data_IF_642695367777
#
_entry.id   IF_642695367777
#
_cell.length_a   1.000
_cell.length_b   1.000
_cell.length_c   1.000
_cell.angle_alpha   90.00
_cell.angle_beta   90.00
_cell.angle_gamma   90.00
#
_symmetry.space_group_name_H-M   'P 1'
#
loop_
_entity.id
_entity.type
_entity.pdbx_description
1 polymer ?
#
# COMPACT_ATOMS: atom_id res chain seq x y z
N UNK A 1 -31.28 -7.11 6.58
CA UNK A 1 -30.58 -7.01 7.96
C UNK A 1 -31.76 -6.47 8.88
N UNK A 2 -31.70 -6.53 10.18
CA UNK A 2 -32.20 -5.46 11.53
C UNK A 2 -31.13 -4.73 11.44
N UNK A 3 -31.46 -3.14 10.98
CA UNK A 3 -30.95 -1.96 11.48
C UNK A 3 -31.56 -1.54 12.40
N UNK A 4 -32.79 -1.60 13.36
CA UNK A 4 -33.41 -0.62 14.07
C UNK A 4 -32.34 -0.63 15.22
N UNK A 5 -32.30 0.86 15.44
CA UNK A 5 -31.33 0.82 16.64
C UNK A 5 -29.98 0.74 17.20
N UNK A 6 -29.10 0.80 15.31
CA UNK A 6 -28.07 0.41 15.52
C UNK A 6 -27.34 1.91 14.64
N UNK A 7 -26.76 2.73 15.13
CA UNK A 7 -25.78 3.16 14.43
C UNK A 7 -25.08 2.79 13.20
N UNK A 8 -24.99 3.39 12.05
CA UNK A 8 -24.96 3.29 10.90
C UNK A 8 -23.75 4.00 10.34
N UNK A 9 -22.19 4.03 10.30
CA UNK A 9 -20.84 4.54 9.79
C UNK A 9 -20.53 4.29 8.40
N UNK A 10 -20.44 5.08 7.32
CA UNK A 10 -19.92 4.54 6.29
C UNK A 10 -18.05 4.87 6.26
N UNK A 11 -17.34 4.17 6.21
CA UNK A 11 -16.00 4.25 6.17
C UNK A 11 -15.73 4.46 4.25
N UNK A 12 -14.32 4.82 4.30
CA UNK A 12 -13.68 5.45 3.24
C UNK A 12 -12.57 4.40 2.91
N UNK A 13 -12.39 3.61 2.18
CA UNK A 13 -11.21 2.73 2.09
C UNK A 13 -9.87 3.35 0.70
N UNK A 14 -10.30 4.38 0.85
CA UNK A 14 -9.24 5.45 -0.42
C UNK A 14 -10.04 6.07 -1.06
N UNK A 15 -9.28 6.56 -2.13
CA UNK A 15 -9.46 7.24 -3.20
C UNK A 15 -9.27 6.45 -4.47
N UNK A 16 -9.20 7.48 -5.36
CA UNK A 16 -9.48 6.68 -6.97
C UNK A 16 -7.92 6.37 -7.78
N UNK A 17 -7.17 7.00 -6.83
CA UNK A 17 -5.58 6.36 -7.03
C UNK A 17 -5.23 5.18 -6.04
N UNK A 18 -5.45 5.38 -4.89
CA UNK A 18 -5.13 4.58 -3.43
C UNK A 18 -6.37 3.82 -3.59
N UNK A 19 -6.25 2.61 -3.60
CA UNK A 19 -7.62 1.28 -2.96
C UNK A 19 -7.35 0.70 -2.01
N UNK A 20 -7.37 0.31 -0.34
CA UNK A 20 -6.98 -0.34 0.31
C UNK A 20 -8.14 -1.24 0.66
N UNK A 21 -9.33 -0.82 0.27
CA UNK A 21 -10.78 -1.81 0.59
C UNK A 21 -10.21 -3.77 0.79
N UNK A 22 -9.51 -4.11 -0.85
CA UNK A 22 -8.89 -5.41 -0.41
C UNK A 22 -7.85 -5.85 1.19
N UNK A 23 -7.14 -4.78 1.58
CA UNK A 23 -6.64 -4.95 2.92
C UNK A 23 -7.58 -5.06 4.11
N UNK A 24 -8.89 -3.86 4.04
CA UNK A 24 -9.54 -4.03 4.90
C UNK A 24 -10.97 -5.24 5.24
N UNK A 25 -10.93 -5.43 3.74
CA UNK A 25 -11.51 -6.82 3.90
C UNK A 25 -11.52 -8.32 3.96
N UNK A 26 -9.73 -8.37 3.89
CA UNK A 26 -9.21 -9.82 3.99
C UNK A 26 -8.87 -9.51 5.54
N UNK A 27 -8.35 -8.68 6.05
CA UNK A 27 -7.85 -8.51 7.60
C UNK A 27 -9.25 -8.47 8.69
N UNK A 28 -10.36 -7.69 8.14
CA UNK A 28 -11.68 -7.85 9.10
C UNK A 28 -11.57 -6.74 9.77
N UNK A 29 -10.73 -5.24 9.12
CA UNK A 29 -10.67 -4.39 9.55
C UNK A 29 -11.52 -2.79 8.85
N UNK A 30 -11.76 -1.75 9.52
CA UNK A 30 -11.66 -0.74 8.98
C UNK A 30 -10.37 0.16 9.25
N UNK A 31 -9.92 1.46 8.28
CA UNK A 31 -9.02 1.93 9.17
C UNK A 31 -8.62 3.42 8.60
N UNK A 32 -7.98 4.33 9.94
CA UNK A 32 -8.23 5.56 9.65
C UNK A 32 -6.62 5.85 9.76
N UNK A 33 -6.50 7.30 9.26
CA UNK A 33 -5.24 7.70 9.59
C UNK A 33 -5.02 9.92 9.33
N UNK A 34 -3.92 9.98 9.60
CA UNK A 34 -2.95 9.71 9.93
C UNK A 34 -2.88 9.23 11.21
N UNK A 35 -1.68 7.90 11.32
CA UNK A 35 -1.38 7.19 12.88
C UNK A 35 -0.20 6.98 12.61
N UNK A 36 1.10 7.72 12.19
CA UNK A 36 2.36 8.00 12.83
C UNK A 36 2.17 8.48 13.85
N UNK A 37 1.36 9.24 13.99
CA UNK A 37 1.35 10.35 15.71
C UNK A 37 1.51 9.54 16.82
N UNK A 38 1.09 8.25 16.66
CA UNK A 38 0.56 7.12 18.05
C UNK A 38 -0.65 7.25 18.11
N UNK A 39 -1.17 6.20 19.35
CA UNK A 39 -2.66 6.05 19.54
C UNK A 39 -3.68 7.50 19.55
N UNK A 40 -5.38 7.15 19.94
CA UNK A 40 -6.05 8.51 20.01
C UNK A 40 -6.05 8.09 22.05
N UNK A 41 -5.73 9.30 22.87
CA UNK A 41 -6.25 10.70 21.95
C UNK A 41 -4.49 11.31 22.37
N UNK A 42 -3.84 10.28 22.31
CA UNK A 42 -2.01 10.88 22.55
C UNK A 42 -1.72 11.94 21.31
N UNK A 43 -2.13 11.08 20.01
CA UNK A 43 -1.47 11.94 19.02
C UNK A 43 -2.41 13.16 18.26
N UNK A 44 -3.56 13.61 19.32
CA UNK A 44 -4.12 15.15 18.74
C UNK A 44 -3.07 16.20 19.12
N UNK A 45 -2.18 16.51 20.20
CA UNK A 45 -1.46 17.42 20.03
C UNK A 45 -0.20 17.37 19.06
N UNK A 46 0.27 16.53 18.84
CA UNK A 46 1.42 16.48 17.54
C UNK A 46 0.66 16.75 16.52
N UNK A 47 -0.53 15.46 15.98
CA UNK A 47 -1.10 16.20 14.96
C UNK A 47 -1.58 17.58 14.63
N UNK A 48 -2.26 18.35 15.44
CA UNK A 48 -2.11 20.00 15.33
C UNK A 48 -1.08 20.56 15.21
N UNK A 49 0.21 20.57 15.94
CA UNK A 49 1.40 20.85 15.95
C UNK A 49 2.08 20.73 13.67
N UNK A 50 1.87 19.71 13.70
CA UNK A 50 2.48 19.40 12.17
C UNK A 50 1.39 19.78 11.37
N UNK A 51 0.12 20.78 11.79
CA UNK A 51 -0.63 21.24 10.69
C UNK A 51 -1.59 20.44 10.41
N UNK A 52 -2.83 19.72 10.85
CA UNK A 52 -3.71 18.62 11.10
C UNK A 52 -4.74 19.72 10.79
N UNK A 53 -5.58 19.58 10.23
CA UNK A 53 -7.01 20.59 10.20
C UNK A 53 -7.86 19.86 11.38
N UNK A 54 -8.61 20.55 12.59
CA UNK A 54 -9.41 20.34 13.21
C UNK A 54 -10.52 19.25 12.94
N UNK A 55 -10.55 19.66 11.18
CA UNK A 55 -12.07 18.56 10.85
C UNK A 55 -11.25 16.88 10.53
N UNK A 56 -9.87 17.13 10.45
CA UNK A 56 -9.21 15.61 10.49
C UNK A 56 -8.89 14.99 12.12
N UNK A 57 -8.77 16.10 12.93
CA UNK A 57 -8.47 15.48 14.29
C UNK A 57 -10.13 14.55 15.02
N UNK A 58 -11.23 15.41 14.68
CA UNK A 58 -12.43 15.16 14.55
C UNK A 58 -12.72 14.13 13.90
N UNK A 59 -12.13 13.72 12.85
CA UNK A 59 -12.61 12.35 12.03
C UNK A 59 -11.99 11.43 13.07
N UNK A 60 -10.95 11.18 13.82
CA UNK A 60 -10.15 10.66 14.44
C UNK A 60 -10.52 9.79 15.61
N UNK A 61 -11.43 11.18 16.44
CA UNK A 61 -11.86 11.35 17.12
C UNK A 61 -13.08 10.58 17.03
N UNK A 62 -14.01 10.61 16.01
CA UNK A 62 -15.43 9.89 16.28
C UNK A 62 -15.05 8.52 15.50
N UNK A 63 -13.91 8.02 14.93
CA UNK A 63 -13.50 6.27 14.97
C UNK A 63 -12.76 5.85 15.93
N UNK A 64 -12.26 6.62 16.71
CA UNK A 64 -11.81 6.45 18.14
C UNK A 64 -12.48 6.25 19.59
N UNK A 65 -13.62 6.57 19.93
CA UNK A 65 -14.45 7.05 20.57
C UNK A 65 -15.87 6.89 20.31
N UNK A 66 -16.64 7.60 19.32
CA UNK A 66 -17.83 7.63 18.79
C UNK A 66 -18.50 6.18 18.47
N UNK A 67 -17.40 5.55 17.60
CA UNK A 67 -17.63 4.32 16.83
C UNK A 67 -18.12 2.96 18.20
N UNK A 68 -19.27 2.41 18.08
CA UNK A 68 -19.32 0.95 19.40
C UNK A 68 -19.31 0.43 18.92
N UNK A 69 -19.10 -1.25 19.69
CA UNK A 69 -19.09 -2.48 19.25
C UNK A 69 -20.73 -2.52 18.79
N UNK A 70 -20.89 -3.37 17.73
CA UNK A 70 -22.36 -4.18 17.28
C UNK A 70 -23.06 -3.03 16.12
N UNK A 71 -22.25 -1.57 16.38
CA UNK A 71 -22.66 -0.28 14.96
C UNK A 71 -22.61 -1.22 14.18
N UNK A 72 -23.27 -0.75 12.69
CA UNK A 72 -22.44 -1.22 11.43
C UNK A 72 -21.80 -0.13 10.86
N UNK A 73 -21.66 -0.71 9.97
CA UNK A 73 -20.33 0.17 8.99
C UNK A 73 -20.42 -0.37 7.20
N UNK A 74 -20.53 0.39 6.49
CA UNK A 74 -20.30 0.27 5.22
C UNK A 74 -19.22 0.93 4.70
N UNK A 75 -18.84 -0.39 3.97
CA UNK A 75 -16.92 0.36 3.26
C UNK A 75 -17.58 0.94 1.89
N UNK A 76 -16.51 2.16 1.79
CA UNK A 76 -17.01 2.38 0.20
C UNK A 76 -15.84 2.80 -0.52
N UNK A 77 -16.05 3.29 -1.70
CA UNK A 77 -14.99 4.12 -2.05
C UNK A 77 -15.81 5.17 -3.04
N UNK A 78 -15.55 6.76 -3.33
CA UNK A 78 -16.04 7.05 -3.81
C UNK A 78 -17.21 7.45 -2.83
N UNK A 79 -18.44 8.44 -3.45
CA UNK A 79 -19.55 8.77 -3.40
C UNK A 79 -21.06 7.58 -3.35
N UNK A 80 -20.31 6.49 -4.13
CA UNK A 80 -21.62 6.09 -4.75
C UNK A 80 -21.28 4.41 -4.42
N UNK A 81 -20.32 4.35 -4.45
CA UNK A 81 -20.15 2.34 -4.22
C UNK A 81 -19.68 1.60 -2.76
N UNK A 82 -20.13 0.89 -2.90
CA UNK A 82 -20.51 0.32 -1.34
C UNK A 82 -19.84 -1.38 -1.78
N UNK A 83 -18.89 -1.71 -1.16
CA UNK A 83 -17.77 -2.87 -0.93
C UNK A 83 -17.83 -3.67 -0.08
N UNK A 84 -18.60 -3.38 1.15
CA UNK A 84 -18.62 -4.44 2.34
C UNK A 84 -19.47 -3.84 2.48
N UNK A 85 -20.17 -4.54 3.93
CA UNK A 85 -21.10 -3.83 4.59
C UNK A 85 -20.92 -4.87 6.06
N UNK A 86 -20.49 -4.56 7.37
CA UNK A 86 -20.09 -5.25 8.52
C UNK A 86 -20.53 -4.24 9.79
N UNK A 87 -20.34 -5.26 10.60
CA UNK A 87 -20.18 -5.07 12.25
C UNK A 87 -19.38 -4.93 13.03
N UNK A 88 -19.63 -3.87 13.27
CA UNK A 88 -17.99 -3.43 14.16
C UNK A 88 -17.96 -4.24 15.63
N UNK A 89 -16.61 -5.16 15.52
CA UNK A 89 -16.61 -6.08 16.93
C UNK A 89 -15.92 -5.62 17.70
N UNK A 90 -15.70 -5.15 19.21
CA UNK A 90 -14.50 -4.69 20.29
C UNK A 90 -14.28 -2.95 20.03
N UNK A 91 -13.28 -2.95 20.55
CA UNK A 91 -12.79 -1.39 20.86
C UNK A 91 -11.72 -1.21 19.56
N UNK A 92 -11.51 0.25 19.94
CA UNK A 92 -10.58 1.00 18.84
C UNK A 92 -8.60 0.27 19.32
N UNK A 93 -8.23 0.27 18.22
CA UNK A 93 -6.88 -0.26 18.68
C UNK A 93 -6.06 0.24 17.56
N UNK A 94 -4.80 0.83 18.36
CA UNK A 94 -3.81 1.37 16.93
C UNK A 94 -2.77 -0.29 16.82
N UNK A 95 -2.36 -0.10 15.79
CA UNK A 95 -1.42 -1.03 14.63
C UNK A 95 -0.41 -0.77 13.83
N UNK A 96 0.39 -0.81 14.32
CA UNK A 96 1.68 -0.67 13.18
C UNK A 96 1.82 -1.05 11.89
N UNK A 97 1.28 -2.43 12.49
CA UNK A 97 1.27 -3.18 10.82
C UNK A 97 0.34 -2.28 9.64
N UNK A 98 -0.37 -1.46 10.05
CA UNK A 98 -0.71 -0.60 8.95
C UNK A 98 -0.17 0.90 8.95
N UNK A 99 0.86 0.79 9.57
CA UNK A 99 1.65 1.67 9.00
C UNK A 99 2.20 2.65 7.82
N UNK A 100 2.27 1.65 6.58
CA UNK A 100 2.70 2.24 5.50
C UNK A 100 1.82 1.21 4.74
N UNK A 101 0.48 1.56 4.16
CA UNK A 101 -0.31 1.21 3.27
C UNK A 101 0.01 2.12 2.23
N UNK A 102 1.00 1.58 1.02
CA UNK A 102 1.33 2.48 -0.23
C UNK A 102 1.59 3.49 0.04
N UNK A 103 2.17 3.80 1.22
CA UNK A 103 2.82 5.24 1.87
C UNK A 103 1.82 6.07 2.73
N UNK A 104 0.38 5.70 3.47
CA UNK A 104 0.02 5.88 4.36
C UNK A 104 -0.23 5.30 5.56
N UNK A 105 -0.05 6.09 6.69
CA UNK A 105 0.03 6.29 7.91
C UNK A 105 -1.25 5.52 7.78
N UNK A 106 -1.69 4.70 8.73
CA UNK A 106 -3.31 3.85 8.68
C UNK A 106 -3.53 3.17 10.20
N UNK A 107 -2.46 3.66 11.02
CA UNK A 107 -2.47 2.82 11.89
C UNK A 107 -3.70 2.78 12.90
N UNK A 108 -4.86 3.44 12.68
CA UNK A 108 -6.20 3.46 13.44
C UNK A 108 -6.75 2.16 13.53
N UNK A 109 -7.55 1.24 14.03
CA UNK A 109 -8.05 0.19 13.63
C UNK A 109 -9.26 0.14 14.46
N UNK A 110 -10.47 -0.49 13.52
CA UNK A 110 -11.32 -1.33 14.34
C UNK A 110 -11.63 -2.44 13.55
N UNK A 111 -11.75 -3.53 14.47
CA UNK A 111 -12.37 -4.79 13.92
C UNK A 111 -13.62 -5.19 13.24
N UNK A 112 -13.85 -6.02 12.34
CA UNK A 112 -14.99 -5.42 11.27
C UNK A 112 -15.51 -6.93 11.14
N UNK A 113 -16.82 -7.86 11.64
CA UNK A 113 -17.40 -8.57 11.01
C UNK A 113 -17.88 -8.61 9.58
N UNK A 114 -17.37 -8.61 8.70
CA UNK A 114 -18.32 -8.65 7.36
C UNK A 114 -19.45 -9.13 7.40
N UNK A 115 -20.52 -8.86 7.41
CA UNK A 115 -21.46 -9.29 7.02
C UNK A 115 -22.04 -9.70 5.00
N UNK A 116 -21.85 -8.75 4.66
CA UNK A 116 -21.72 -8.88 3.29
C UNK A 116 -20.30 -8.16 2.31
N UNK A 117 -20.23 -8.99 1.59
CA UNK A 117 -19.04 -8.50 0.77
C UNK A 117 -18.96 -8.89 -0.87
N UNK A 118 -18.89 -7.68 -1.74
CA UNK A 118 -18.65 -8.43 -2.96
C UNK A 118 -17.95 -7.55 -3.90
N UNK A 119 -16.70 -8.49 -4.61
CA UNK A 119 -15.74 -7.37 -5.32
C UNK A 119 -15.75 -7.34 -6.63
N UNK A 120 -16.35 -8.59 -6.72
CA UNK A 120 -16.46 -8.56 -8.62
C UNK A 120 -17.77 -7.75 -9.00
N UNK A 121 -18.65 -7.19 -7.98
CA UNK A 121 -20.03 -6.55 -8.64
C UNK A 121 -20.47 -6.03 -7.03
N UNK A 122 -19.67 -4.99 -6.61
CA UNK A 122 -19.75 -4.14 -5.63
C UNK A 122 -21.59 -3.01 -5.85
N UNK A 123 -21.52 -2.93 -4.97
CA UNK A 123 -23.43 -2.11 -4.74
C UNK A 123 -22.83 -1.20 -5.39
N UNK A 124 -23.15 -0.49 -6.39
CA UNK A 124 -23.76 0.67 -7.11
C UNK A 124 -24.57 1.52 -6.09
N UNK A 125 -24.43 3.07 -6.45
CA UNK A 125 -25.88 4.18 -5.65
C UNK A 125 -25.96 4.65 -6.97
N UNK A 126 -26.94 5.98 -6.88
CA UNK A 126 -26.99 7.06 -7.91
C UNK A 126 -25.69 7.90 -6.95
N UNK A 127 -25.24 8.48 -7.82
CA UNK A 127 -24.02 10.00 -7.17
C UNK A 127 -24.42 10.73 -6.16
N UNK A 128 -23.81 10.43 -4.50
CA UNK A 128 -24.12 11.38 -3.47
C UNK A 128 -25.22 10.41 -2.36
N UNK A 129 -25.02 9.15 -3.27
CA UNK A 129 -25.94 8.39 -2.26
C UNK A 129 -25.27 8.13 -0.84
N UNK A 130 -23.61 8.46 -0.69
CA UNK A 130 -22.72 8.37 0.52
C UNK A 130 -21.71 9.82 0.48
N UNK A 131 -21.59 10.09 1.51
CA UNK A 131 -20.90 11.55 2.06
C UNK A 131 -19.34 11.66 1.64
N UNK A 132 -19.15 12.90 0.78
CA UNK A 132 -17.99 13.26 0.39
C UNK A 132 -17.05 13.70 1.72
N UNK A 133 -15.69 13.37 1.48
CA UNK A 133 -15.05 14.31 3.06
C UNK A 133 -14.50 12.95 3.59
N UNK A 134 -14.36 13.24 4.89
CA UNK A 134 -14.06 12.67 6.06
C UNK A 134 -13.81 10.92 5.87
N UNK A 135 -12.84 10.36 6.62
CA UNK A 135 -13.04 9.22 6.44
C UNK A 135 -14.04 8.21 6.59
N UNK A 136 -14.40 8.88 7.61
CA UNK A 136 -15.13 8.62 8.81
C UNK A 136 -16.61 9.15 9.21
N UNK A 137 -17.93 8.78 8.92
CA UNK A 137 -19.37 9.68 9.18
C UNK A 137 -19.86 8.80 9.29
N UNK A 138 -20.92 9.48 10.34
CA UNK A 138 -22.63 8.50 10.28
C UNK A 138 -23.11 8.65 9.42
N UNK A 139 -23.77 7.60 8.80
CA UNK A 139 -25.00 7.68 7.20
C UNK A 139 -25.91 8.34 7.96
N UNK A 140 -26.50 8.88 6.94
CA UNK A 140 -27.94 9.59 7.15
C UNK A 140 -28.74 8.18 6.58
N UNK A 141 -30.26 8.11 6.79
CA UNK A 141 -31.27 8.06 6.22
C UNK A 141 -31.42 8.34 4.59
N UNK A 142 -31.62 7.18 4.07
CA UNK A 142 -31.58 6.96 2.59
C UNK A 142 -31.27 6.14 1.42
N UNK A 143 -31.22 6.03 0.48
CA UNK A 143 -30.96 4.56 -0.45
C UNK A 143 -29.99 3.62 0.33
N UNK A 144 -29.49 3.80 1.06
CA UNK A 144 -27.92 2.76 1.57
C UNK A 144 -28.44 2.39 2.52
N UNK A 145 -28.88 3.22 3.65
CA UNK A 145 -30.07 2.07 4.94
C UNK A 145 -31.06 1.82 4.06
N UNK A 146 -32.15 2.04 3.35
CA UNK A 146 -33.41 1.24 2.34
C UNK A 146 -32.79 -0.03 1.92
N UNK A 147 -31.82 0.05 1.07
CA UNK A 147 -30.80 -1.71 1.00
C UNK A 147 -30.70 -2.28 1.71
N UNK A 148 -29.85 -1.57 3.40
CA UNK A 148 -29.10 -2.08 3.84
C UNK A 148 -30.61 -3.27 4.83
N UNK A 149 -31.97 -2.16 5.14
CA UNK A 149 -33.10 -2.71 5.96
C UNK A 149 -33.31 -4.18 4.71
N UNK A 150 -32.84 -4.35 3.48
CA UNK A 150 -33.29 -5.35 2.82
C UNK A 150 -32.06 -6.44 2.44
N UNK A 151 -31.05 -6.16 2.80
CA UNK A 151 -30.05 -7.10 2.50
C UNK A 151 -30.01 -8.30 2.97
N UNK A 152 -29.87 -9.59 2.31
CA UNK A 152 -30.11 -10.56 2.82
C UNK A 152 -28.55 -11.24 3.59
N UNK A 153 -28.34 -11.38 4.71
CA UNK A 153 -27.19 -11.38 5.65
C UNK A 153 -27.36 -13.22 6.09
N UNK A 154 -26.22 -13.56 5.24
CA UNK A 154 -26.53 -15.48 6.03
C UNK A 154 -26.33 -15.34 7.45
N UNK A 155 -26.88 -16.55 8.33
CA UNK A 155 -26.28 -16.71 9.87
C UNK A 155 -24.65 -16.53 9.61
N UNK A 156 -24.50 -18.08 8.92
CA UNK A 156 -22.88 -17.92 9.22
C UNK A 156 -22.17 -16.73 9.08
N UNK A 157 -22.45 -15.79 8.00
CA UNK A 157 -21.97 -14.50 8.09
C UNK A 157 -21.92 -13.50 9.85
N UNK A 158 -23.46 -13.73 10.19
CA UNK A 158 -23.26 -13.33 11.61
C UNK A 158 -22.30 -13.99 12.73
N UNK A 159 -21.63 -15.10 12.95
CA UNK A 159 -21.82 -16.25 13.69
C UNK A 159 -19.72 -16.16 13.26
N UNK A 160 -19.26 -16.09 11.53
CA UNK A 160 -18.08 -16.28 11.70
C UNK A 160 -16.97 -15.25 12.86
N UNK A 161 -15.96 -16.59 12.98
CA UNK A 161 -15.08 -16.02 13.76
C UNK A 161 -13.89 -14.83 12.53
N UNK A 162 -13.57 -13.84 13.29
CA UNK A 162 -12.36 -12.86 12.84
C UNK A 162 -11.72 -13.34 12.42
N UNK A 163 -11.10 -13.09 10.95
CA UNK A 163 -9.84 -13.19 10.91
C UNK A 163 -8.29 -12.72 11.78
N UNK A 164 -6.93 -13.78 12.43
CA UNK A 164 -6.48 -13.09 13.40
C UNK A 164 -5.53 -11.83 12.68
N UNK A 165 -4.96 -11.12 13.29
CA UNK A 165 -4.18 -10.13 12.80
C UNK A 165 -2.89 -10.92 12.82
N UNK A 166 -2.24 -9.87 11.37
CA UNK A 166 -0.83 -10.29 11.80
C UNK A 166 -0.10 -9.90 12.73
N UNK A 167 0.46 -10.33 13.71
CA UNK A 167 1.16 -9.89 15.26
C UNK A 167 2.81 -9.54 14.79
N UNK A 168 2.71 -8.55 15.38
CA UNK A 168 4.46 -7.90 15.74
C UNK A 168 4.78 -8.11 16.93
N UNK A 169 5.46 -9.05 17.03
CA UNK A 169 6.24 -9.25 18.70
C UNK A 169 7.84 -8.15 18.60
N UNK A 170 8.09 -7.68 17.11
CA UNK A 170 9.08 -6.80 18.21
C UNK A 170 9.30 -5.79 16.74
N UNK A 171 9.31 -4.53 16.80
CA UNK A 171 9.98 -3.25 16.29
C UNK A 171 9.87 -3.87 14.70
N UNK A 172 9.48 -3.84 13.54
CA UNK A 172 9.66 -3.77 12.17
C UNK A 172 10.65 -2.99 11.46
N UNK A 173 10.55 -1.51 12.10
CA UNK A 173 11.21 -0.63 11.59
C UNK A 173 12.87 -1.28 11.60
N UNK A 174 13.19 -0.85 10.48
CA UNK A 174 14.78 -1.66 10.81
C UNK A 174 15.81 -0.13 10.15
N UNK A 175 16.95 0.04 10.66
CA UNK A 175 18.13 1.03 10.21
C UNK A 175 18.93 0.56 9.07
N UNK A 176 19.61 1.64 8.84
CA UNK A 176 20.57 1.27 7.47
C UNK A 176 21.66 0.13 7.49
N UNK A 177 21.76 0.33 9.25
CA UNK A 177 23.03 -0.54 9.63
C UNK A 177 22.74 -2.09 9.64
N UNK A 178 21.71 -2.38 9.84
CA UNK A 178 20.76 -3.80 9.68
C UNK A 178 21.12 -3.96 7.91
N UNK A 179 20.46 -3.06 7.23
CA UNK A 179 20.25 -3.34 5.84
C UNK A 179 22.26 -3.27 4.77
N UNK A 180 23.16 -2.75 6.14
CA UNK A 180 24.17 -3.41 5.57
C UNK A 180 25.11 -4.56 5.78
N UNK A 181 24.91 -4.81 6.94
CA UNK A 181 25.14 -6.22 7.62
C UNK A 181 24.46 -7.13 7.05
N UNK A 182 22.79 -7.64 6.73
CA UNK A 182 22.02 -7.98 5.68
C UNK A 182 22.82 -8.52 3.98
N UNK A 183 23.35 -7.19 3.54
CA UNK A 183 23.86 -7.12 1.75
C UNK A 183 24.98 -8.07 2.00
N UNK A 184 25.73 -7.46 3.03
CA UNK A 184 27.49 -7.99 3.43
C UNK A 184 27.18 -9.35 3.70
N UNK A 185 26.24 -10.40 4.53
CA UNK A 185 26.16 -11.17 4.90
C UNK A 185 25.48 -12.38 2.95
N UNK A 186 24.83 -11.27 2.08
CA UNK A 186 24.39 -11.83 1.00
C UNK A 186 25.37 -12.00 -0.07
N UNK A 187 26.68 -11.09 0.34
CA UNK A 187 27.98 -11.33 -0.60
C UNK A 187 28.26 -9.80 -1.29
N UNK A 188 27.41 -9.25 -0.94
CA UNK A 188 27.60 -7.69 -2.05
C UNK A 188 28.54 -6.87 -1.30
N UNK A 189 29.70 -6.27 -2.12
CA UNK A 189 30.84 -5.69 -1.98
C UNK A 189 30.63 -4.81 -0.80
N UNK A 190 31.09 -4.73 -0.01
CA UNK A 190 31.03 -2.83 1.05
C UNK A 190 31.33 -1.74 0.52
N UNK A 191 31.94 -1.69 -0.50
CA UNK A 191 31.92 0.14 -1.60
C UNK A 191 30.23 -0.14 -2.31
N UNK A 192 29.87 -1.15 -2.75
CA UNK A 192 28.83 -0.83 -3.23
C UNK A 192 27.57 -0.98 -2.62
N UNK A 193 27.33 -1.40 -1.25
CA UNK A 193 26.94 -1.32 -0.10
C UNK A 193 26.88 0.35 0.69
N UNK A 194 27.95 0.49 0.06
CA UNK A 194 28.05 2.09 0.96
C UNK A 194 27.55 3.02 -0.11
N UNK A 195 27.75 3.00 -1.44
CA UNK A 195 27.25 3.40 -2.74
C UNK A 195 25.88 3.21 -2.67
N UNK A 196 24.92 2.43 -2.45
CA UNK A 196 23.62 2.42 -1.97
C UNK A 196 23.13 2.81 -0.71
N UNK A 197 23.83 3.12 0.27
CA UNK A 197 23.30 3.42 1.31
C UNK A 197 23.40 5.13 1.05
N UNK A 198 24.40 5.67 0.40
CA UNK A 198 24.47 7.03 0.02
C UNK A 198 23.37 7.35 -0.59
N UNK A 199 22.85 6.70 -1.49
CA UNK A 199 22.48 7.19 -3.03
C UNK A 199 20.82 6.95 -1.90
N UNK A 200 20.80 5.83 -1.11
CA UNK A 200 19.22 6.16 -0.56
C UNK A 200 19.05 7.29 0.35
N UNK A 201 20.00 7.54 1.23
CA UNK A 201 20.30 9.18 2.04
C UNK A 201 19.59 10.11 1.07
N UNK A 202 20.14 10.49 -0.26
CA UNK A 202 20.29 11.33 -1.34
C UNK A 202 19.12 11.64 -1.97
N UNK A 203 18.12 10.02 -2.33
CA UNK A 203 16.96 10.24 -2.45
C UNK A 203 16.04 10.76 -1.68
N UNK A 204 16.14 10.66 -0.46
CA UNK A 204 15.85 10.13 0.83
C UNK A 204 15.29 12.20 1.06
N UNK A 205 16.60 12.46 0.67
CA UNK A 205 16.64 14.14 0.75
C UNK A 205 15.83 15.15 -0.01
N UNK A 206 15.97 14.49 -1.60
CA UNK A 206 15.41 14.86 -3.20
C UNK A 206 13.76 14.80 -2.68
N UNK A 207 13.23 13.88 -2.23
CA UNK A 207 11.77 13.29 -1.56
C UNK A 207 11.39 14.14 -0.99
N UNK A 208 11.64 14.78 0.37
CA UNK A 208 11.56 15.64 1.00
C UNK A 208 11.82 17.33 0.94
N UNK A 209 12.43 16.95 -0.43
CA UNK A 209 12.75 18.76 -1.01
C UNK A 209 11.34 18.88 -1.81
N UNK A 210 11.32 17.93 -2.49
CA UNK A 210 10.16 17.43 -3.39
C UNK A 210 8.40 18.04 -2.81
N UNK A 211 8.55 17.48 -1.46
CA UNK A 211 7.47 17.69 -0.80
C UNK A 211 6.98 19.11 -0.27
N UNK A 212 7.87 20.10 -0.31
CA UNK A 212 8.31 21.40 -0.29
C UNK A 212 7.83 22.86 -1.47
N UNK A 213 8.82 22.13 -2.68
CA UNK A 213 9.00 22.93 -3.62
C UNK A 213 7.98 22.59 -4.73
N UNK A 214 6.90 21.42 -4.70
CA UNK A 214 5.96 20.77 -5.29
C UNK A 214 6.44 19.24 -6.10
N UNK A 215 5.98 18.79 -6.48
CA UNK A 215 5.92 17.36 -6.63
C UNK A 215 6.42 17.00 -8.26
N UNK A 216 7.39 16.64 -8.73
CA UNK A 216 8.14 16.28 -10.15
C UNK A 216 7.00 15.51 -10.77
N UNK A 217 7.24 15.95 -11.99
CA UNK A 217 6.61 14.99 -13.28
C UNK A 217 7.09 13.56 -12.69
N UNK A 218 6.39 12.61 -13.64
CA UNK A 218 6.56 11.21 -13.70
C UNK A 218 8.30 11.20 -14.22
N UNK A 219 8.35 11.98 -15.29
CA UNK A 219 9.83 11.73 -16.12
C UNK A 219 10.84 11.86 -14.97
N UNK A 220 10.16 13.08 -13.95
CA UNK A 220 11.30 13.34 -13.47
C UNK A 220 11.14 12.55 -12.20
N UNK A 221 10.64 11.40 -11.67
CA UNK A 221 10.43 10.79 -10.67
C UNK A 221 11.43 9.53 -11.54
N UNK A 222 11.16 9.32 -12.55
CA UNK A 222 11.74 8.29 -13.09
C UNK A 222 13.66 8.81 -13.24
N UNK A 223 13.76 9.86 -13.69
CA UNK A 223 15.17 9.94 -14.01
C UNK A 223 15.77 10.88 -12.37
N UNK A 224 14.98 11.12 -11.57
CA UNK A 224 15.66 11.78 -10.27
C UNK A 224 15.41 11.00 -9.46
N UNK A 225 14.89 9.75 -9.60
CA UNK A 225 14.60 8.56 -7.84
C UNK A 225 14.60 7.17 -7.81
N UNK A 226 14.15 7.04 -9.46
CA UNK A 226 14.19 5.70 -10.02
C UNK A 226 15.76 5.40 -10.82
N UNK A 227 16.13 6.23 -11.59
CA UNK A 227 17.14 5.68 -12.16
C UNK A 227 18.48 5.45 -11.35
N UNK A 228 18.56 7.13 -10.28
CA UNK A 228 19.87 6.72 -9.21
C UNK A 228 19.67 5.51 -8.48
N UNK A 229 18.77 4.91 -7.94
CA UNK A 229 18.31 3.71 -7.24
C UNK A 229 19.08 2.39 -7.89
N UNK A 230 18.48 2.19 -9.30
CA UNK A 230 18.58 1.32 -10.13
C UNK A 230 20.04 1.27 -10.28
N UNK A 231 20.83 2.01 -10.76
CA UNK A 231 22.37 2.60 -10.98
C UNK A 231 23.14 2.08 -9.61
N UNK A 232 22.68 2.47 -8.54
CA UNK A 232 22.90 2.18 -6.96
C UNK A 232 23.40 0.62 -6.60
N UNK A 233 22.29 -0.37 -7.43
CA UNK A 233 21.80 -1.81 -6.89
C UNK A 233 22.73 -2.37 -8.01
N UNK A 234 23.52 -1.94 -9.68
CA UNK A 234 24.63 -2.32 -9.81
C UNK A 234 24.03 -2.02 -11.23
N UNK A 235 22.80 -1.94 -11.76
CA UNK A 235 22.58 -1.60 -13.12
C UNK A 235 23.06 -0.21 -14.12
N UNK A 236 23.70 -1.02 -15.01
CA UNK A 236 24.52 0.14 -15.87
C UNK A 236 23.63 0.34 -17.06
N UNK A 237 24.03 1.72 -17.32
CA UNK A 237 23.38 2.01 -18.53
C UNK A 237 23.27 1.31 -19.85
N UNK A 238 23.92 0.50 -20.22
CA UNK A 238 24.28 -0.35 -21.08
C UNK A 238 22.81 -1.57 -21.18
N UNK A 239 22.83 -1.98 -19.32
CA UNK A 239 21.82 -3.22 -19.65
C UNK A 239 20.14 -2.09 -19.19
N UNK A 240 20.02 -1.08 -19.31
CA UNK A 240 18.80 -0.45 -18.85
C UNK A 240 18.58 0.77 -20.11
N UNK A 241 17.35 0.94 -20.47
CA UNK A 241 16.80 1.54 -21.19
C UNK A 241 15.16 2.17 -20.53
N UNK A 242 15.54 3.73 -20.90
CA UNK A 242 14.35 4.48 -20.23
C UNK A 242 13.69 4.51 -21.30
N UNK A 243 12.42 4.52 -21.33
CA UNK A 243 10.98 4.66 -22.77
C UNK A 243 11.62 3.50 -23.85
N UNK A 244 11.31 2.34 -23.03
CA UNK A 244 11.88 1.30 -24.24
C UNK A 244 10.23 0.56 -24.48
N UNK A 245 10.28 0.39 -25.87
CA UNK A 245 8.95 0.22 -25.95
C UNK A 245 7.82 0.75 -25.05
N UNK A 246 7.64 1.75 -24.80
CA UNK A 246 6.89 2.67 -23.81
C UNK A 246 6.67 2.31 -22.50
N UNK A 247 7.79 1.28 -22.24
CA UNK A 247 8.28 0.90 -20.38
C UNK A 247 9.09 1.91 -20.16
N UNK A 248 8.62 2.49 -18.90
CA UNK A 248 9.14 3.62 -18.37
C UNK A 248 10.60 2.97 -18.11
N UNK A 249 11.24 2.08 -17.72
CA UNK A 249 12.21 1.71 -17.45
C UNK A 249 12.96 -0.17 -17.01
N UNK A 250 13.05 -0.76 -18.45
CA UNK A 250 13.73 -1.70 -19.24
C UNK A 250 14.99 -2.45 -18.73
N UNK A 251 15.47 -3.39 -17.99
CA UNK A 251 16.19 -3.80 -17.64
C UNK A 251 16.49 -5.17 -17.94
N UNK A 252 17.66 -5.47 -18.43
CA UNK A 252 18.16 -6.57 -19.63
C UNK A 252 19.60 -7.52 -18.73
N UNK A 253 19.31 -8.80 -18.46
CA UNK A 253 20.62 -9.46 -18.79
C UNK A 253 21.77 -9.32 -18.98
N UNK A 254 21.86 -9.33 -20.53
CA UNK A 254 22.54 -8.92 -20.74
C UNK A 254 22.60 -8.42 -22.54
N UNK A 255 23.60 -7.94 -23.45
CA UNK A 255 23.37 -7.48 -24.07
C UNK A 255 22.88 -8.63 -25.89
N UNK A 256 22.36 -8.13 -27.08
CA UNK A 256 22.00 -7.29 -27.19
C UNK A 256 20.53 -6.51 -26.29
N UNK A 257 19.90 -5.35 -26.09
CA UNK A 257 19.07 -5.31 -25.49
C UNK A 257 17.49 -5.41 -26.78
N UNK A 258 16.53 -6.56 -26.19
CA UNK A 258 15.82 -7.26 -26.81
C UNK A 258 14.55 -8.18 -25.94
N UNK A 259 13.52 -8.38 -27.05
CA UNK A 259 12.32 -9.01 -25.72
C UNK A 259 12.83 -10.69 -24.67
N UNK A 260 14.11 -11.48 -25.46
CA UNK A 260 14.31 -12.36 -24.83
C UNK A 260 15.22 -12.08 -24.05
N UNK A 261 16.50 -10.53 -23.96
CA UNK A 261 17.20 -10.70 -22.88
C UNK A 261 16.55 -9.45 -21.35
N UNK A 262 14.83 -9.30 -21.87
CA UNK A 262 14.24 -8.62 -21.05
C UNK A 262 13.94 -9.26 -19.58
N UNK A 263 14.16 -8.66 -18.48
CA UNK A 263 14.54 -9.55 -16.98
C UNK A 263 13.38 -8.38 -16.12
N UNK A 264 13.46 -7.20 -16.30
CA UNK A 264 12.64 -7.01 -15.49
C UNK A 264 11.69 -5.60 -16.56
N UNK A 265 10.50 -5.44 -16.16
CA UNK A 265 9.72 -4.16 -16.47
C UNK A 265 9.46 -3.52 -15.41
N UNK A 266 10.22 -1.92 -15.28
CA UNK A 266 9.94 -1.11 -13.87
C UNK A 266 8.68 0.23 -14.80
N UNK A 267 8.16 -0.02 -13.73
CA UNK A 267 6.61 1.12 -14.33
C UNK A 267 6.63 1.79 -12.93
N UNK A 268 7.07 3.24 -13.64
CA UNK A 268 6.59 4.30 -11.99
C UNK A 268 5.32 4.85 -12.20
N UNK A 269 5.16 5.81 -11.27
CA UNK A 269 4.16 6.76 -11.29
C UNK A 269 4.15 8.19 -10.46
N UNK A 270 4.01 8.91 -10.38
CA UNK A 270 4.11 10.24 -9.88
C UNK A 270 4.62 9.91 -8.58
N UNK A 271 5.66 10.89 -8.02
CA UNK A 271 5.78 10.95 -6.73
C UNK A 271 4.52 11.13 -5.68
N UNK A 272 4.37 10.18 -5.01
CA UNK A 272 3.16 10.43 -4.03
C UNK A 272 1.89 9.88 -4.42
N UNK A 273 2.05 9.17 -5.25
CA UNK A 273 0.74 8.15 -5.82
C UNK A 273 1.11 7.44 -5.27
N UNK A 274 -0.30 6.04 -5.72
CA UNK A 274 -0.42 4.82 -5.53
C UNK A 274 0.63 3.93 -6.21
N UNK A 275 1.98 3.55 -5.76
CA UNK A 275 2.45 2.51 -6.67
C UNK A 275 1.98 1.35 -6.68
N UNK A 276 0.99 0.64 -6.28
CA UNK A 276 1.20 -0.63 -6.40
C UNK A 276 0.06 -0.58 -7.37
N UNK A 277 -0.76 0.58 -7.58
CA UNK A 277 -1.77 0.18 -8.64
C UNK A 277 -1.22 0.10 -9.85
N UNK A 278 -0.19 0.30 -10.29
CA UNK A 278 0.67 -0.08 -11.42
C UNK A 278 1.15 -1.02 -12.30
N UNK A 279 0.75 -2.17 -11.02
CA UNK A 279 0.71 -3.25 -11.72
C UNK A 279 0.05 -3.85 -12.66
N UNK A 280 -0.94 -3.83 -12.79
CA UNK A 280 -1.63 -4.45 -14.16
C UNK A 280 -1.00 -3.64 -15.69
N UNK A 281 -0.77 -2.36 -15.56
CA UNK A 281 0.40 -1.84 -16.57
C UNK A 281 1.82 -2.78 -16.83
N UNK A 282 2.02 -2.88 -15.76
CA UNK A 282 3.65 -2.93 -15.62
C UNK A 282 3.43 -4.44 -16.14
N UNK A 283 2.34 -5.60 -15.53
CA UNK A 283 1.89 -7.11 -16.19
C UNK A 283 1.43 -6.67 -18.01
N UNK A 284 0.98 -6.01 -18.18
CA UNK A 284 0.70 -5.63 -19.57
C UNK A 284 1.99 -5.46 -20.65
N UNK A 285 3.28 -4.85 -20.34
CA UNK A 285 4.40 -4.93 -21.08
C UNK A 285 5.08 -6.03 -20.92
N UNK A 286 5.04 -7.36 -19.81
CA UNK A 286 5.43 -8.01 -19.68
C UNK A 286 4.88 -9.27 -20.13
N UNK A 287 3.80 -9.20 -21.20
CA UNK A 287 3.08 -9.79 -21.46
C UNK A 287 3.86 -10.23 -23.04
N UNK A 288 3.93 -11.92 -23.04
CA UNK A 288 4.60 -12.74 -24.49
C UNK A 288 6.21 -12.52 -24.05
N UNK A 289 6.60 -11.96 -23.25
CA UNK A 289 8.07 -11.64 -22.59
C UNK A 289 8.24 -12.67 -21.41
N UNK A 290 8.07 -13.94 -22.26
CA UNK A 290 8.78 -15.32 -21.18
C UNK A 290 10.36 -15.15 -20.13
N UNK A 291 11.08 -14.17 -20.87
CA UNK A 291 12.38 -13.83 -20.14
C UNK A 291 12.02 -13.28 -18.93
N UNK A 292 10.93 -12.19 -18.52
CA UNK A 292 10.65 -11.55 -17.71
C UNK A 292 10.52 -12.34 -16.55
N UNK A 293 11.00 -11.82 -15.48
CA UNK A 293 11.04 -12.50 -14.21
C UNK A 293 10.37 -11.95 -13.03
N UNK A 294 10.73 -10.38 -13.27
CA UNK A 294 10.34 -9.27 -11.92
C UNK A 294 9.15 -8.18 -13.00
N UNK A 295 8.42 -7.59 -12.14
CA UNK A 295 8.12 -6.42 -12.45
C UNK A 295 8.46 -5.65 -11.49
N UNK A 296 8.97 -4.23 -11.67
CA UNK A 296 9.13 -3.32 -10.28
C UNK A 296 8.02 -2.52 -10.99
N UNK A 297 7.34 -1.83 -9.61
CA UNK A 297 6.15 -0.97 -9.39
C UNK A 297 6.38 0.15 -8.42
N UNK A 298 6.44 1.35 -8.82
CA UNK A 298 7.40 2.60 -8.25
C UNK A 298 7.10 4.00 -7.88
N UNK A 299 7.04 4.88 -6.90
CA UNK A 299 6.54 6.63 -7.26
C UNK A 299 8.05 6.92 -7.16
N UNK A 300 9.91 6.22 -6.99
CA UNK A 300 10.48 6.58 -6.70
C UNK A 300 10.66 6.82 -5.13
N UNK A 301 10.37 6.41 -4.63
CA UNK A 301 10.39 5.96 -2.98
C UNK A 301 9.82 4.67 -2.49
N UNK A 302 9.19 4.48 -3.05
CA UNK A 302 8.61 3.16 -2.53
C UNK A 302 8.03 2.00 -3.97
N UNK A 303 8.44 0.96 -3.49
CA UNK A 303 8.78 0.23 -4.57
C UNK A 303 8.23 -1.28 -4.53
N UNK A 304 6.72 -1.65 -5.39
CA UNK A 304 6.65 -3.36 -5.59
C UNK A 304 7.42 -4.28 -6.08
N UNK A 305 8.00 -4.73 -5.37
CA UNK A 305 8.78 -5.92 -6.10
C UNK A 305 8.14 -7.40 -6.66
N UNK A 306 7.20 -7.36 -7.81
CA UNK A 306 6.51 -9.00 -7.99
C UNK A 306 7.72 -9.78 -8.55
N UNK A 307 7.39 -11.17 -8.36
CA UNK A 307 8.36 -12.21 -8.74
C UNK A 307 7.56 -12.97 -9.37
N UNK A 308 7.76 -14.11 -10.55
CA UNK A 308 6.89 -15.31 -11.18
C UNK A 308 8.19 -16.11 -11.48
N UNK A 309 7.68 -17.46 -11.12
CA UNK A 309 8.31 -18.45 -11.68
C UNK A 309 7.85 -19.10 -12.92
N UNK A 310 8.75 -19.18 -14.01
CA UNK A 310 7.99 -20.04 -15.18
C UNK A 310 7.19 -18.81 -15.49
N UNK A 311 5.99 -19.19 -16.08
CA UNK A 311 4.64 -19.19 -16.23
C UNK A 311 3.37 -18.87 -15.13
N UNK A 312 3.96 -19.01 -13.67
CA UNK A 312 3.46 -18.34 -13.11
C UNK A 312 2.69 -17.32 -12.84
N UNK A 313 1.64 -16.33 -12.31
CA UNK A 313 1.19 -15.27 -12.33
C UNK A 313 2.15 -14.60 -11.18
N UNK A 314 2.51 -13.65 -11.88
CA UNK A 314 3.40 -12.64 -10.55
C UNK A 314 2.62 -12.53 -9.37
N UNK A 315 3.80 -12.17 -8.49
CA UNK A 315 3.42 -12.18 -6.90
C UNK A 315 3.84 -11.11 -6.07
N UNK A 316 3.25 -10.61 -5.40
CA UNK A 316 4.13 -9.07 -5.01
C UNK A 316 5.24 -9.90 -3.44
N UNK A 317 6.51 -9.62 -3.64
CA UNK A 317 7.34 -10.63 -3.28
C UNK A 317 7.49 -9.95 -2.06
N UNK A 318 8.44 -8.49 -2.44
CA UNK A 318 8.77 -7.69 -1.16
C UNK A 318 8.07 -6.11 -1.31
N UNK A 319 8.23 -5.49 -0.37
CA UNK A 319 8.02 -3.91 -0.46
C UNK A 319 8.65 -3.03 0.25
N UNK A 320 9.38 -1.93 -0.43
CA UNK A 320 10.40 -1.07 -0.37
C UNK A 320 10.07 0.33 0.04
N UNK A 321 9.74 0.63 0.97
CA UNK A 321 9.74 2.31 1.19
C UNK A 321 11.03 2.52 1.88
N UNK A 322 11.61 3.61 1.30
CA UNK A 322 12.81 4.54 1.34
C UNK A 322 12.66 5.20 2.80
N UNK A 323 11.76 5.74 2.88
CA UNK A 323 10.75 6.44 4.15
C UNK A 323 10.81 5.97 5.38
N UNK A 324 10.87 5.18 4.97
CA UNK A 324 10.29 3.52 5.85
C UNK A 324 11.00 2.35 6.25
N UNK A 325 11.92 1.95 6.35
CA UNK A 325 12.64 0.67 6.07
C UNK A 325 12.47 -0.65 7.21
N UNK A 326 11.39 -1.64 6.07
CA UNK A 326 10.82 -2.57 7.39
C UNK A 326 11.79 -4.20 7.02
N UNK A 327 11.23 -4.60 7.89
CA UNK A 327 12.29 -6.02 7.95
C UNK A 327 10.64 -6.99 6.59
N UNK A 328 9.62 -6.69 7.14
CA UNK A 328 8.76 -7.23 6.33
C UNK A 328 7.27 -6.44 6.29
N UNK A 329 6.24 -6.82 5.53
CA UNK A 329 4.79 -6.13 5.70
C UNK A 329 3.66 -7.24 5.82
N UNK A 330 3.44 -7.64 7.37
CA UNK A 330 2.44 -9.05 6.75
C UNK A 330 1.25 -8.51 6.72
N UNK A 331 0.60 -7.10 6.53
CA UNK A 331 -0.64 -7.20 6.04
C UNK A 331 -0.50 -7.37 4.28
N UNK A 332 0.45 -7.28 3.74
CA UNK A 332 0.47 -7.64 2.37
C UNK A 332 1.43 -8.83 2.22
N UNK A 333 1.49 -9.84 2.97
CA UNK A 333 2.27 -10.89 3.32
C UNK A 333 3.53 -11.03 2.14
N UNK A 334 4.08 -9.86 2.34
CA UNK A 334 5.53 -10.04 1.47
C UNK A 334 6.41 -9.49 2.52
N UNK A 335 7.83 -9.18 1.48
CA UNK A 335 9.23 -9.31 2.65
C UNK A 335 9.48 -7.60 2.49
N UNK A 336 10.49 -7.07 3.34
CA UNK A 336 10.52 -5.76 3.31
C UNK A 336 11.81 -4.77 2.35
N UNK A 337 12.39 -4.30 3.27
CA UNK A 337 13.28 -3.86 2.26
C UNK A 337 14.74 -4.66 1.94
N UNK A 338 15.23 -5.15 2.90
CA UNK A 338 16.65 -6.46 2.38
C UNK A 338 16.14 -7.09 1.20
N UNK A 339 14.95 -7.99 1.36
CA UNK A 339 14.67 -8.41 0.19
C UNK A 339 14.27 -8.00 -1.34
N UNK A 340 13.64 -6.99 -0.97
CA UNK A 340 13.17 -5.90 -1.73
C UNK A 340 14.72 -5.51 -2.82
N UNK A 341 15.13 -4.90 -1.67
CA UNK A 341 16.89 -4.55 -2.39
C UNK A 341 17.67 -5.40 -3.52
N UNK A 342 17.66 -6.71 -2.52
CA UNK A 342 18.43 -7.84 -3.19
C UNK A 342 17.32 -8.04 -4.42
N UNK A 343 15.97 -8.28 -4.62
CA UNK A 343 15.31 -8.64 -5.67
C UNK A 343 15.53 -7.59 -6.87
N UNK A 344 15.51 -6.48 -6.77
CA UNK A 344 16.09 -5.51 -7.69
C UNK A 344 17.29 -5.28 -7.99
N UNK A 345 18.33 -5.89 -7.60
CA UNK A 345 19.48 -6.08 -8.14
C UNK A 345 19.84 -6.77 -9.61
N UNK A 346 21.17 -6.48 -10.42
CA UNK A 346 21.15 -6.89 -11.51
C UNK A 346 21.15 -9.11 -11.37
N UNK A 347 22.15 -9.39 -10.54
CA UNK A 347 22.55 -10.71 -10.53
C UNK A 347 21.46 -11.39 -9.96
N UNK A 348 20.43 -10.69 -9.05
CA UNK A 348 19.34 -11.72 -8.38
C UNK A 348 18.59 -12.65 -9.56
N UNK A 349 17.97 -13.92 -9.14
CA UNK A 349 17.27 -14.83 -9.85
C UNK A 349 16.35 -15.45 -8.93
N UNK A 350 15.01 -15.81 -9.05
CA UNK A 350 13.64 -16.20 -8.96
C UNK A 350 14.19 -17.43 -8.24
N UNK A 351 14.72 -18.33 -9.13
CA UNK A 351 15.19 -19.93 -8.84
C UNK A 351 16.05 -20.05 -7.34
N UNK A 352 16.54 -19.19 -6.23
CA UNK A 352 16.85 -18.97 -5.02
C UNK A 352 15.84 -18.96 -3.67
N UNK A 353 14.27 -19.26 -4.35
CA UNK A 353 13.53 -19.12 -3.44
C UNK A 353 13.28 -20.40 -2.91
#
# INVERSE_FOLDING_TARGET
MDITGKTIWQQAAGDTDRNYSDLCLKWDVILNGPGYAGPWPDCEKPLRSDGWSSRKTADLRRFAEEMKDGDLVVLRIGTATVLGVGQLVGTYEWRDEFGDIDGWDLQHVRRVRWLWVDRNSPKTFDTYALKQGDTTQKLNEGPVTDWLSNLPVNDDALSRSLVELPMQEQPNDIGVTEISEFLFDHGVASSSITALLNEIGELTRIAKWYQRAGKPSEHETVAYLVVPLLRALGWTPQRMAVEWNHVDVALFEQLPRSDETLRVVVEAKKMDNSCLSAMPQAMSYSDGKAACHRLIVTDGLRYGVYTRIKAEPFRLYAYLNLTRLRHDYPIYECNGAEEALLAMAPEWKPSEI
#
